data_IF_883060478681
#
_entry.id   IF_883060478681
#
_cell.length_a   1.000
_cell.length_b   1.000
_cell.length_c   1.000
_cell.angle_alpha   90.00
_cell.angle_beta   90.00
_cell.angle_gamma   90.00
#
_symmetry.space_group_name_H-M   'P 1'
#
loop_
_entity.id
_entity.type
_entity.pdbx_description
1 polymer ?
#
# COMPACT_ATOMS: atom_id res chain seq x y z
N UNK A 1 14.00 3.21 -11.58
CA UNK A 1 12.49 3.41 -10.84
C UNK A 1 12.80 3.03 -9.69
N UNK A 2 13.21 4.07 -8.08
CA UNK A 2 13.27 3.89 -6.55
C UNK A 2 12.35 3.59 -6.41
N UNK A 3 12.13 2.97 -4.97
CA UNK A 3 11.51 3.20 -3.79
C UNK A 3 10.25 4.98 -3.46
N UNK A 4 11.60 5.17 -3.72
CA UNK A 4 11.34 6.92 -3.67
C UNK A 4 10.63 7.38 -4.34
N UNK A 5 10.48 6.95 -5.91
CA UNK A 5 9.68 7.44 -7.11
C UNK A 5 8.19 7.40 -6.81
N UNK A 6 7.56 5.37 -6.22
CA UNK A 6 6.79 5.06 -5.83
C UNK A 6 6.25 5.50 -4.13
N UNK A 7 6.87 6.27 -3.60
CA UNK A 7 6.31 7.03 -2.52
C UNK A 7 5.85 8.12 -2.87
N UNK A 8 6.46 9.18 -3.40
CA UNK A 8 6.60 9.90 -4.78
C UNK A 8 4.78 9.96 -5.13
N UNK A 9 5.18 9.21 -6.17
CA UNK A 9 3.53 8.97 -6.55
C UNK A 9 2.45 8.98 -5.51
N UNK A 10 2.57 7.60 -4.60
CA UNK A 10 1.94 7.12 -3.79
C UNK A 10 0.98 8.68 -2.85
N UNK A 11 2.33 9.35 -2.52
CA UNK A 11 1.85 10.74 -1.90
C UNK A 11 0.94 11.62 -2.99
N UNK A 12 1.23 11.82 -4.43
CA UNK A 12 0.62 12.70 -5.35
C UNK A 12 -0.49 11.90 -5.18
N UNK A 13 -1.35 11.01 -5.41
CA UNK A 13 -2.52 9.80 -5.51
C UNK A 13 -3.31 10.08 -4.07
N UNK A 14 -2.53 10.50 -3.36
CA UNK A 14 -3.86 10.40 -1.42
C UNK A 14 -4.80 11.84 -1.80
N UNK A 15 -5.93 11.64 -0.89
CA UNK A 15 -6.44 12.76 -0.38
C UNK A 15 -6.02 13.67 -0.03
N UNK A 16 -6.41 15.01 0.35
CA UNK A 16 -5.60 15.51 1.75
C UNK A 16 -5.35 15.39 3.14
N UNK A 17 -6.47 14.37 3.19
CA UNK A 17 -6.01 13.65 4.59
C UNK A 17 -4.82 13.23 4.81
N UNK A 18 -3.78 13.31 3.62
CA UNK A 18 -2.43 12.75 3.59
C UNK A 18 -1.57 13.96 4.43
N UNK A 19 -1.90 15.08 4.67
CA UNK A 19 -1.28 16.40 5.64
C UNK A 19 -1.34 16.18 6.96
N UNK A 20 -2.66 15.66 7.33
CA UNK A 20 -2.47 15.52 8.45
C UNK A 20 -1.96 13.92 9.28
N UNK A 21 -1.94 12.85 8.01
CA UNK A 21 -1.23 11.89 8.41
C UNK A 21 0.64 12.28 8.38
N UNK A 22 0.47 12.95 7.93
CA UNK A 22 1.97 13.08 7.34
C UNK A 22 2.75 12.09 6.50
N UNK A 23 4.09 13.15 5.80
CA UNK A 23 4.99 12.30 4.88
C UNK A 23 5.16 10.60 5.13
N UNK A 24 6.16 10.77 6.43
CA UNK A 24 6.69 9.53 7.16
C UNK A 24 5.79 8.60 7.12
N UNK A 25 4.84 9.17 7.64
CA UNK A 25 3.49 7.46 7.86
C UNK A 25 3.23 7.22 6.76
N UNK A 26 2.31 7.97 6.02
CA UNK A 26 2.69 7.40 4.19
C UNK A 26 3.69 6.40 3.73
N UNK A 27 4.66 6.64 3.64
CA UNK A 27 6.09 6.03 3.47
C UNK A 27 5.98 4.87 4.04
N UNK A 28 6.11 4.87 5.24
CA UNK A 28 5.95 3.64 5.72
C UNK A 28 5.34 2.61 5.52
N UNK A 29 3.69 3.39 5.38
CA UNK A 29 2.68 2.44 5.32
C UNK A 29 2.98 2.06 3.57
N UNK A 30 3.59 2.56 2.73
CA UNK A 30 3.77 2.22 1.14
C UNK A 30 4.65 1.05 1.54
N UNK A 31 5.60 1.36 1.90
CA UNK A 31 6.79 0.24 2.07
C UNK A 31 6.46 -0.86 2.71
N UNK A 32 5.39 -1.00 3.68
CA UNK A 32 4.59 -2.08 4.41
C UNK A 32 4.21 -2.62 3.23
N UNK A 33 2.90 -1.81 2.54
CA UNK A 33 1.96 -2.36 1.41
C UNK A 33 3.12 -3.60 0.75
N UNK A 34 4.22 -2.84 -0.08
CA UNK A 34 5.07 -2.99 -0.68
C UNK A 34 5.77 -4.55 -0.19
N UNK A 35 5.83 -4.36 0.95
CA UNK A 35 6.73 -5.90 1.55
C UNK A 35 5.26 -6.96 1.28
N UNK A 36 4.39 -6.59 1.82
CA UNK A 36 2.84 -7.56 1.90
C UNK A 36 2.37 -8.06 0.40
N UNK A 37 2.69 -7.20 -0.89
CA UNK A 37 2.19 -7.72 -2.10
C UNK A 37 2.02 -8.77 -2.61
N UNK A 38 0.89 -9.29 -2.47
CA UNK A 38 0.75 -10.71 -3.35
C UNK A 38 1.18 -11.12 -4.28
N UNK A 39 2.41 -10.86 -5.36
CA UNK A 39 2.60 -10.99 -6.48
C UNK A 39 2.19 -12.28 -7.21
N UNK A 40 2.40 -13.42 -6.67
CA UNK A 40 2.08 -14.64 -7.19
C UNK A 40 0.52 -14.51 -7.39
N UNK A 41 -0.11 -14.32 -6.73
CA UNK A 41 -2.11 -14.15 -5.92
C UNK A 41 -2.59 -13.14 -7.37
N UNK A 42 -1.60 -11.67 -7.40
CA UNK A 42 -2.11 -10.93 -8.27
C UNK A 42 -1.66 -10.96 -9.90
N UNK A 43 -0.68 -11.68 -10.12
CA UNK A 43 -0.05 -12.34 -11.67
C UNK A 43 -1.06 -13.39 -11.89
N UNK A 44 -1.61 -14.28 -10.97
CA UNK A 44 -2.73 -15.57 -11.50
C UNK A 44 -4.28 -15.06 -11.86
N UNK A 45 -4.73 -14.37 -11.24
CA UNK A 45 -5.67 -13.63 -10.54
C UNK A 45 -6.49 -12.55 -12.39
N UNK A 46 -7.83 -12.57 -12.35
CA UNK A 46 -7.89 -11.80 -12.71
C UNK A 46 -8.45 -10.44 -12.47
N UNK A 47 -8.71 -9.21 -13.01
CA UNK A 47 -9.02 -7.91 -12.78
C UNK A 47 -10.40 -8.12 -11.85
N UNK A 48 -10.99 -8.95 -11.90
CA UNK A 48 -11.98 -9.04 -10.65
C UNK A 48 -12.27 -9.36 -9.25
N UNK A 49 -10.77 -10.24 -9.39
CA UNK A 49 -10.45 -10.48 -8.00
C UNK A 49 -9.64 -9.57 -7.23
N UNK A 50 -8.74 -8.79 -7.84
CA UNK A 50 -8.13 -7.76 -7.25
C UNK A 50 -8.60 -7.00 -6.39
N UNK A 51 -10.14 -6.60 -6.43
CA UNK A 51 -10.57 -6.01 -5.06
C UNK A 51 -10.50 -6.77 -3.67
N UNK A 52 -10.94 -8.12 -3.69
CA UNK A 52 -10.74 -8.95 -3.06
C UNK A 52 -9.18 -9.37 -1.97
N UNK A 53 -8.09 -9.26 -3.05
CA UNK A 53 -7.23 -9.55 -2.89
C UNK A 53 -6.45 -8.20 -2.40
N UNK A 54 -6.68 -6.96 -2.39
CA UNK A 54 -6.65 -5.71 -2.04
C UNK A 54 -6.70 -5.56 -0.71
N UNK A 55 -8.72 -5.86 -0.38
CA UNK A 55 -9.28 -6.40 0.85
C UNK A 55 -8.28 -6.62 1.92
N UNK A 56 -8.13 -7.73 1.84
CA UNK A 56 -7.01 -8.87 2.16
C UNK A 56 -6.17 -7.68 3.12
N UNK A 57 -5.07 -7.30 1.70
CA UNK A 57 -4.02 -6.51 2.56
C UNK A 57 -4.35 -5.48 3.18
N UNK A 58 -5.44 -4.65 2.76
CA UNK A 58 -5.55 -3.56 4.27
C UNK A 58 -6.17 -4.57 5.04
N UNK A 59 -6.69 -4.80 5.18
CA UNK A 59 -6.96 -5.72 6.86
C UNK A 59 -5.77 -6.17 7.49
N UNK A 60 -4.58 -7.16 6.83
CA UNK A 60 -3.41 -7.18 7.15
C UNK A 60 -3.04 -6.20 7.93
N UNK A 61 -2.63 -4.96 7.17
CA UNK A 61 -2.21 -3.97 7.39
C UNK A 61 -2.78 -3.62 8.74
N UNK A 62 -3.88 -3.03 9.02
CA UNK A 62 -4.86 -2.42 9.75
C UNK A 62 -4.55 -3.15 10.83
N UNK A 63 -4.55 -4.71 10.95
CA UNK A 63 -4.51 -5.34 12.35
C UNK A 63 -2.97 -5.28 12.87
N UNK A 64 -2.13 -5.15 11.70
CA UNK A 64 -0.70 -4.80 12.32
C UNK A 64 -0.53 -2.92 12.97
N UNK A 65 -1.20 -2.95 12.46
CA UNK A 65 -1.51 -0.80 13.29
C UNK A 65 -1.61 -0.75 14.11
N UNK A 66 -2.91 -1.65 14.55
CA UNK A 66 -3.73 -1.76 15.47
C UNK A 66 -3.00 -2.25 16.90
N UNK A 67 -2.42 -3.53 16.56
CA UNK A 67 -1.83 -4.26 17.34
C UNK A 67 -0.17 -3.47 17.89
N UNK A 68 0.30 -2.75 16.83
CA UNK A 68 1.67 -1.81 17.60
C UNK A 68 1.38 -0.57 18.26
N UNK A 69 0.70 0.33 18.51
CA UNK A 69 0.19 1.46 18.43
C UNK A 69 -1.01 1.60 19.00
N UNK A 70 -1.59 0.17 19.95
CA UNK A 70 -2.77 0.76 20.29
C UNK A 70 -3.91 2.38 20.46
N UNK A 71 -4.19 1.83 19.05
CA UNK A 71 -4.60 3.71 18.39
C UNK A 71 -6.22 3.45 19.10
N UNK A 72 -7.04 4.35 19.41
CA UNK A 72 -8.40 4.95 19.52
C UNK A 72 -8.93 4.58 18.18
N UNK A 73 -10.49 4.61 18.24
CA UNK A 73 -11.26 3.88 16.76
C UNK A 73 -11.13 5.39 16.32
N UNK A 74 -10.81 6.73 16.61
CA UNK A 74 -11.28 7.92 15.44
C UNK A 74 -9.90 7.45 14.65
N UNK A 75 -8.55 7.60 15.23
CA UNK A 75 -6.93 7.39 14.51
C UNK A 75 -7.06 6.03 13.84
N UNK A 76 -7.69 5.39 14.09
CA UNK A 76 -8.14 3.55 13.24
C UNK A 76 -9.07 4.06 12.18
N UNK A 77 -9.84 4.90 12.28
CA UNK A 77 -10.96 5.06 10.65
C UNK A 77 -9.86 6.14 9.98
N UNK A 78 -8.92 7.01 10.47
CA UNK A 78 -8.68 7.92 9.38
C UNK A 78 -7.46 6.97 8.78
N UNK A 79 -6.47 6.20 9.64
CA UNK A 79 -5.62 5.05 9.14
C UNK A 79 -6.03 4.58 8.20
N UNK A 80 -7.54 3.48 8.40
CA UNK A 80 -8.23 2.82 7.41
C UNK A 80 -8.25 3.12 6.48
N UNK A 81 -8.75 4.12 6.42
CA UNK A 81 -8.86 4.92 4.99
C UNK A 81 -7.91 5.14 4.23
N UNK A 82 -6.79 5.52 4.49
CA UNK A 82 -4.98 5.98 4.67
C UNK A 82 -4.75 4.88 4.12
N UNK A 83 -4.90 3.59 4.36
CA UNK A 83 -4.40 2.94 3.95
C UNK A 83 -4.88 2.22 2.80
N UNK A 84 -6.18 1.73 2.50
CA UNK A 84 -6.61 1.74 1.42
C UNK A 84 -6.85 2.54 0.13
N UNK A 85 -6.61 3.75 0.70
CA UNK A 85 -5.82 5.03 -0.78
C UNK A 85 -4.64 4.88 -1.42
N UNK A 86 -3.56 3.90 -0.28
CA UNK A 86 -2.56 4.03 -0.51
C UNK A 86 -2.44 2.53 -1.92
N UNK A 87 -3.14 1.46 -1.07
CA UNK A 87 -3.13 0.38 -1.65
C UNK A 87 -3.90 0.18 -3.22
N UNK A 88 -4.42 0.84 -2.92
CA UNK A 88 -5.46 1.55 -4.60
C UNK A 88 -4.32 2.56 -5.46
N UNK A 89 -3.52 2.89 -5.14
CA UNK A 89 -2.50 3.86 -5.52
C UNK A 89 -1.18 3.01 -5.91
N UNK A 90 -0.75 2.08 -5.03
CA UNK A 90 -0.16 1.26 -5.42
C UNK A 90 -0.81 0.36 -6.62
N UNK A 91 -1.97 0.06 -6.47
CA UNK A 91 -2.76 -1.47 -7.51
C UNK A 91 -2.75 -0.29 -9.06
N UNK A 92 -3.23 0.52 -8.96
CA UNK A 92 -2.91 1.41 -9.98
C UNK A 92 -1.47 1.60 -10.73
N UNK A 93 -0.36 1.79 -10.08
CA UNK A 93 0.99 2.17 -10.96
C UNK A 93 1.42 0.29 -11.14
N UNK A 94 0.87 -0.69 -10.35
CA UNK A 94 1.70 -1.94 -11.09
C UNK A 94 0.54 -2.28 -11.80
N UNK A 95 -0.52 -1.95 -12.21
CA UNK A 95 -1.19 -2.15 -13.37
C UNK A 95 -0.63 -1.41 -14.71
N UNK A 96 -0.01 0.10 -14.12
CA UNK A 96 0.28 1.05 -15.42
C UNK A 96 1.48 0.52 -15.96
N UNK A 97 2.41 -0.47 -16.09
CA UNK A 97 2.99 -1.18 -16.94
C UNK A 97 3.93 -2.40 -16.27
N UNK A 98 4.32 -3.51 -17.22
CA UNK A 98 4.81 -4.43 -16.99
C UNK A 98 6.16 -4.21 -15.61
N UNK A 99 7.01 -3.41 -15.95
CA UNK A 99 7.80 -2.86 -15.65
C UNK A 99 7.93 -2.32 -14.34
N UNK A 100 6.76 -1.81 -13.59
CA UNK A 100 6.53 -1.53 -12.51
C UNK A 100 6.01 -2.81 -11.50
N UNK A 101 5.49 -4.13 -12.02
CA UNK A 101 5.57 -5.10 -11.90
C UNK A 101 6.34 -5.53 -10.99
N UNK A 102 7.63 -5.51 -12.08
CA UNK A 102 9.25 -6.54 -11.86
C UNK A 102 9.81 -5.86 -10.64
N UNK A 103 9.43 -4.16 -11.11
CA UNK A 103 10.07 -3.54 -10.11
C UNK A 103 9.78 -3.52 -8.42
N UNK A 104 8.87 -3.44 -8.15
CA UNK A 104 8.25 -4.03 -7.08
C UNK A 104 8.51 -5.75 -6.64
N UNK A 105 8.40 -6.42 -6.97
CA UNK A 105 9.19 -7.88 -7.12
C UNK A 105 10.65 -7.18 -6.55
N UNK A 106 11.55 -6.44 -7.19
CA UNK A 106 12.73 -6.67 -6.67
C UNK A 106 13.04 -5.88 -5.55
N UNK A 107 12.03 -5.05 -5.14
CA UNK A 107 12.14 -3.91 -3.92
C UNK A 107 12.03 -4.89 -2.90
N UNK A 108 10.47 -6.12 -3.14
CA UNK A 108 10.63 -6.90 -2.11
C UNK A 108 11.85 -7.93 -1.64
N UNK A 109 12.50 -8.05 -2.36
CA UNK A 109 13.96 -9.09 -2.51
C UNK A 109 14.39 -8.22 -1.79
N UNK A 110 15.08 -6.71 -1.67
CA UNK A 110 15.55 -5.75 -1.16
C UNK A 110 15.66 -5.54 0.20
N UNK A 111 14.21 -5.64 0.71
CA UNK A 111 13.50 -5.61 1.87
C UNK A 111 12.89 -6.77 2.86
N UNK A 112 13.78 -7.86 2.57
CA UNK A 112 13.63 -9.26 3.07
C UNK A 112 14.60 -9.42 3.86
#
# INVERSE_FOLDING_TARGET
MSLEDLDAYVWSQLSPRRYAAGRALVARLTRRVVRKWPHAVMAENRPESYAAVTEGIVRSIERSERQQYGMGIILTLVLSALISEIVKAVLRWWLESARNRVALVGWQTEMR
#
